data_IF_070840661971
#
_entry.id   IF_070840661971
#
_cell.length_a   1.000
_cell.length_b   1.000
_cell.length_c   1.000
_cell.angle_alpha   90.00
_cell.angle_beta   90.00
_cell.angle_gamma   90.00
#
_symmetry.space_group_name_H-M   'P 1'
#
loop_
_entity.id
_entity.type
_entity.pdbx_description
1 polymer ?
#
# COMPACT_ATOMS: atom_id res chain seq x y z
N UNK A 1 22.21 -4.82 1.29
CA UNK A 1 21.46 -3.65 0.19
C UNK A 1 21.41 -2.28 1.43
N UNK A 2 21.79 -1.45 0.56
CA UNK A 2 22.01 -0.40 1.48
C UNK A 2 20.56 0.42 1.21
N UNK A 3 19.68 1.07 2.32
CA UNK A 3 19.05 1.84 2.41
C UNK A 3 18.18 2.38 1.07
N UNK A 4 18.74 3.17 0.60
CA UNK A 4 18.67 4.19 -0.92
C UNK A 4 17.88 2.96 -2.33
N UNK A 5 19.01 1.88 -1.87
CA UNK A 5 18.81 0.97 -3.24
C UNK A 5 17.57 0.00 -2.47
N UNK A 6 17.26 -0.25 -1.38
CA UNK A 6 15.66 -0.76 -0.83
C UNK A 6 15.02 0.36 -1.39
N UNK A 7 14.57 1.52 -1.05
CA UNK A 7 13.66 2.67 -0.97
C UNK A 7 13.49 2.91 -3.12
N UNK A 8 14.89 3.28 -3.39
CA UNK A 8 14.70 3.22 -4.89
C UNK A 8 13.63 2.51 -5.92
N UNK A 9 14.10 0.54 -5.65
CA UNK A 9 13.83 -0.57 -5.77
C UNK A 9 12.26 -0.66 -5.45
N UNK A 10 12.17 -0.50 -4.27
CA UNK A 10 10.18 -0.37 -3.83
C UNK A 10 9.61 0.46 -4.81
N UNK A 11 10.06 1.82 -5.01
CA UNK A 11 9.57 2.32 -5.58
C UNK A 11 9.34 1.81 -7.36
N UNK A 12 9.92 1.36 -8.09
CA UNK A 12 10.13 0.79 -9.05
C UNK A 12 9.38 -0.12 -9.50
N UNK A 13 9.10 -1.33 -8.30
CA UNK A 13 8.12 -2.08 -8.20
C UNK A 13 6.53 -1.69 -8.08
N UNK A 14 6.40 -0.66 -7.04
CA UNK A 14 5.10 -0.07 -6.71
C UNK A 14 4.42 0.61 -8.30
N UNK A 15 5.64 1.49 -8.82
CA UNK A 15 5.07 2.03 -10.06
C UNK A 15 4.79 0.71 -11.21
N UNK A 16 5.50 -0.39 -11.38
CA UNK A 16 5.66 -1.14 -12.34
C UNK A 16 4.43 -1.77 -11.86
N UNK A 17 4.26 -2.33 -10.50
CA UNK A 17 2.53 -2.97 -10.39
C UNK A 17 1.80 -1.74 -10.32
N UNK A 18 1.50 -0.77 -10.31
CA UNK A 18 0.30 0.28 -10.25
C UNK A 18 0.06 0.48 -11.92
N UNK A 19 0.87 0.45 -12.60
CA UNK A 19 1.28 0.64 -14.59
C UNK A 19 0.80 -0.67 -15.12
N UNK A 20 1.14 -2.18 -14.77
CA UNK A 20 0.29 -3.42 -15.03
C UNK A 20 -1.05 -3.25 -14.07
N UNK A 21 -1.48 -2.77 -13.21
CA UNK A 21 -3.20 -2.60 -13.11
C UNK A 21 -3.71 -1.52 -14.09
N UNK A 22 -3.13 -0.78 -14.15
CA UNK A 22 -4.02 0.44 -15.56
C UNK A 22 -3.71 -0.54 -16.70
N UNK A 23 -2.96 -1.03 -17.57
CA UNK A 23 -3.29 -2.02 -18.47
C UNK A 23 -3.77 -2.71 -18.69
N UNK A 24 -4.01 -3.73 -17.74
CA UNK A 24 -4.90 -4.70 -17.88
C UNK A 24 -6.59 -4.17 -17.52
N UNK A 25 -6.72 -2.99 -16.55
CA UNK A 25 -7.93 -2.17 -16.72
C UNK A 25 -8.36 -1.94 -17.73
N UNK A 26 -7.45 -1.61 -18.98
CA UNK A 26 -7.37 -0.91 -20.13
C UNK A 26 -7.97 -1.47 -21.08
N UNK A 27 -7.21 -3.16 -21.00
CA UNK A 27 -7.70 -3.93 -22.20
C UNK A 27 -8.62 -4.52 -22.22
N UNK A 28 -9.38 -4.72 -20.97
CA UNK A 28 -10.68 -5.04 -20.66
C UNK A 28 -11.77 -4.98 -21.45
N UNK A 29 -12.12 -5.83 -22.17
CA UNK A 29 -13.78 -5.63 -23.16
C UNK A 29 -14.73 -4.82 -22.03
N UNK A 30 -15.11 -3.97 -23.33
CA UNK A 30 -16.75 -2.86 -22.43
C UNK A 30 -17.71 -3.52 -22.26
N UNK A 31 -17.97 -5.37 -22.40
CA UNK A 31 -19.29 -5.73 -22.75
C UNK A 31 -19.39 -5.96 -21.28
N UNK A 32 -18.63 -6.04 -20.19
CA UNK A 32 -19.50 -6.90 -18.57
C UNK A 32 -18.72 -5.62 -18.02
N UNK A 33 -20.42 -5.32 -17.01
CA UNK A 33 -20.23 -4.31 -16.04
C UNK A 33 -19.07 -4.94 -15.01
N UNK A 34 -18.52 -4.42 -14.10
CA UNK A 34 -17.68 -4.67 -13.25
C UNK A 34 -18.25 -4.69 -11.90
N UNK A 35 -18.13 -5.66 -11.20
CA UNK A 35 -18.32 -5.92 -9.51
C UNK A 35 -18.06 -4.93 -8.85
N UNK A 36 -18.65 -4.65 -7.49
CA UNK A 36 -18.29 -3.73 -7.15
C UNK A 36 -17.14 -4.52 -5.98
N UNK A 37 -16.58 -5.41 -6.06
CA UNK A 37 -15.54 -6.09 -5.42
C UNK A 37 -14.45 -5.83 -6.99
N UNK A 38 -14.60 -5.88 -7.74
CA UNK A 38 -13.42 -5.92 -9.12
C UNK A 38 -12.91 -4.14 -9.02
N UNK A 39 -14.44 -2.99 -8.73
CA UNK A 39 -13.61 -2.31 -9.06
C UNK A 39 -13.16 -1.86 -7.38
N UNK A 40 -13.09 -1.93 -6.53
CA UNK A 40 -12.54 -1.89 -5.03
C UNK A 40 -11.35 -2.50 -5.17
N UNK A 41 -10.82 -3.51 -5.71
CA UNK A 41 -9.38 -4.47 -6.21
C UNK A 41 -8.38 -3.54 -7.12
N UNK A 42 -9.56 -3.29 -7.92
CA UNK A 42 -8.55 -2.51 -9.06
C UNK A 42 -7.93 -1.04 -8.32
N UNK A 43 -8.44 -0.41 -7.91
CA UNK A 43 -9.00 0.94 -6.86
C UNK A 43 -7.29 0.82 -5.70
N UNK A 44 -7.77 -0.72 -5.45
CA UNK A 44 -6.38 -0.78 -4.29
C UNK A 44 -5.29 -1.33 -4.80
N UNK A 45 -5.28 -2.01 -5.84
CA UNK A 45 -3.82 -2.13 -6.38
C UNK A 45 -3.56 -0.40 -6.90
N UNK A 46 -3.81 0.02 -7.36
CA UNK A 46 -3.56 1.61 -7.89
C UNK A 46 -3.11 2.72 -6.87
N UNK A 47 -3.86 2.79 -5.51
CA UNK A 47 -4.12 3.25 -4.58
C UNK A 47 -2.45 3.14 -3.83
N UNK A 48 -2.16 1.59 -3.31
CA UNK A 48 -1.42 0.82 -2.88
C UNK A 48 0.01 1.39 -3.54
N UNK A 49 -0.18 0.94 -4.73
CA UNK A 49 1.15 0.94 -5.37
C UNK A 49 1.42 2.22 -6.17
N UNK A 50 0.77 3.27 -5.98
CA UNK A 50 1.42 4.93 -6.13
C UNK A 50 1.89 5.33 -4.99
N UNK A 51 1.18 5.28 -3.50
CA UNK A 51 1.22 5.21 -2.51
C UNK A 51 2.75 4.77 -2.03
N UNK A 52 3.28 3.24 -2.31
CA UNK A 52 4.25 2.62 -1.97
C UNK A 52 5.49 3.04 -2.75
N UNK A 53 5.04 3.72 -4.18
CA UNK A 53 6.18 5.04 -5.14
C UNK A 53 6.06 6.23 -4.27
N UNK A 54 5.44 6.93 -3.97
CA UNK A 54 5.42 7.97 -3.43
C UNK A 54 6.59 7.80 -1.76
N UNK A 55 5.87 6.88 -1.28
CA UNK A 55 6.60 7.19 0.08
C UNK A 55 7.94 6.10 -0.19
N UNK A 56 8.07 5.74 -1.01
CA UNK A 56 9.17 5.31 -1.25
C UNK A 56 10.40 6.05 -1.95
N UNK A 57 9.78 6.88 -2.30
CA UNK A 57 10.83 8.80 -2.57
C UNK A 57 11.01 9.38 -1.22
N UNK A 58 9.94 9.35 -0.80
CA UNK A 58 9.44 10.76 0.31
C UNK A 58 10.46 10.48 1.24
N UNK A 59 12.01 9.85 1.60
CA UNK A 59 12.63 9.90 2.29
C UNK A 59 13.76 11.47 1.45
N UNK A 60 14.06 11.05 0.55
CA UNK A 60 14.83 12.28 -0.49
C UNK A 60 14.98 13.22 -0.27
N UNK A 61 13.28 13.84 -0.98
CA UNK A 61 12.97 15.19 -0.68
C UNK A 61 12.89 15.56 0.73
N UNK A 62 12.59 14.98 2.00
CA UNK A 62 12.54 15.06 3.26
C UNK A 62 14.16 15.34 3.84
N UNK A 63 15.09 14.65 3.42
CA UNK A 63 15.95 15.36 3.84
C UNK A 63 17.02 16.30 3.18
N UNK A 64 16.50 16.84 1.94
CA UNK A 64 17.32 18.05 1.45
C UNK A 64 16.39 18.89 1.89
N UNK A 65 15.13 18.70 2.09
CA UNK A 65 14.52 19.99 2.84
C UNK A 65 14.88 20.60 4.24
N UNK A 66 15.27 19.51 4.75
CA UNK A 66 15.33 19.63 6.49
C UNK A 66 16.69 19.61 6.55
N UNK A 67 17.83 19.97 5.75
CA UNK A 67 19.06 20.04 6.19
C UNK A 67 19.50 20.41 7.67
N UNK A 68 18.70 20.92 8.25
CA UNK A 68 19.01 21.32 10.09
C UNK A 68 18.52 19.44 10.65
N UNK A 69 17.65 18.49 10.50
CA UNK A 69 17.26 17.74 10.88
C UNK A 69 18.25 16.36 10.63
N UNK A 70 18.59 16.00 12.21
CA UNK A 70 19.56 14.31 12.12
C UNK A 70 18.63 13.70 11.01
N UNK A 71 19.50 12.55 10.63
CA UNK A 71 19.23 11.55 10.04
C UNK A 71 17.96 10.80 10.27
N UNK A 72 17.88 10.72 12.09
CA UNK A 72 16.85 10.18 12.99
C UNK A 72 15.31 11.13 12.75
N UNK A 73 15.91 11.88 12.27
CA UNK A 73 14.29 13.23 12.71
C UNK A 73 13.62 13.16 11.06
N UNK A 74 14.28 12.83 9.62
CA UNK A 74 13.74 12.39 8.51
C UNK A 74 12.95 11.65 8.57
N UNK A 75 13.36 9.91 9.33
CA UNK A 75 12.63 8.52 10.25
C UNK A 75 11.37 9.02 10.63
N UNK A 76 11.22 9.83 11.23
CA UNK A 76 10.07 10.16 12.61
C UNK A 76 9.05 10.99 11.40
N UNK A 77 9.54 11.60 10.60
CA UNK A 77 8.84 12.77 9.88
C UNK A 77 7.95 11.65 8.77
N UNK A 78 9.02 10.63 8.46
CA UNK A 78 8.27 9.99 7.00
C UNK A 78 7.77 9.03 7.81
N UNK A 79 7.93 8.38 9.02
CA UNK A 79 7.25 7.49 9.46
C UNK A 79 5.82 8.09 10.18
N UNK A 80 5.19 9.40 10.63
CA UNK A 80 4.42 10.20 11.18
C UNK A 80 3.43 10.45 9.83
N UNK A 81 3.70 10.79 8.76
CA UNK A 81 3.27 11.04 7.62
C UNK A 81 2.48 9.16 6.83
N UNK A 82 3.19 8.54 6.91
CA UNK A 82 3.25 7.47 6.54
C UNK A 82 2.18 6.57 7.23
N UNK A 83 2.43 6.99 8.71
CA UNK A 83 0.76 6.11 9.79
C UNK A 83 -0.47 7.24 9.50
N UNK A 84 -0.31 8.35 9.01
CA UNK A 84 -1.39 9.29 9.00
C UNK A 84 -1.99 8.19 7.52
N UNK A 85 -1.02 8.35 6.65
CA UNK A 85 -1.94 7.70 5.27
C UNK A 85 -2.37 5.95 5.48
N UNK A 86 -1.89 5.56 6.12
CA UNK A 86 -2.06 3.34 6.15
C UNK A 86 -3.31 4.07 7.23
N UNK A 87 -3.50 4.75 8.32
CA UNK A 87 -4.75 4.88 9.44
C UNK A 87 -6.06 5.36 8.68
N UNK A 88 -5.78 6.34 7.35
CA UNK A 88 -6.65 6.92 7.32
C UNK A 88 -7.09 6.01 5.87
N UNK A 89 -6.51 5.42 5.63
CA UNK A 89 -6.67 4.47 3.86
C UNK A 89 -7.58 3.09 4.86
N UNK A 90 -6.56 2.62 5.67
CA UNK A 90 -7.34 1.21 6.17
C UNK A 90 -8.46 1.90 6.88
N UNK A 91 -9.11 2.74 7.71
CA UNK A 91 -10.49 3.08 7.68
C UNK A 91 -11.58 3.29 6.83
N UNK A 92 -10.70 3.62 5.41
CA UNK A 92 -11.55 3.69 4.11
C UNK A 92 -11.95 2.56 3.81
N UNK A 93 -10.93 1.37 3.46
CA UNK A 93 -10.60 -0.13 3.15
C UNK A 93 -11.54 -0.90 4.16
N UNK A 94 -11.22 -0.61 5.75
CA UNK A 94 -12.38 -1.13 6.55
C UNK A 94 -14.01 -0.96 6.25
N UNK A 95 -13.95 0.16 6.01
CA UNK A 95 -15.86 0.64 5.72
C UNK A 95 -16.23 -0.04 4.51
N UNK A 96 -15.15 -0.24 2.69
CA UNK A 96 -15.60 -0.71 2.01
C UNK A 96 -15.78 -1.74 1.88
N UNK A 97 -15.10 -2.49 2.85
CA UNK A 97 -14.85 -4.07 3.33
C UNK A 97 -16.24 -4.45 4.00
N UNK A 98 -16.81 -3.75 4.97
CA UNK A 98 -18.14 -4.42 5.50
C UNK A 98 -19.28 -3.79 4.70
N UNK A 99 -18.91 -2.82 4.18
CA UNK A 99 -20.21 -2.42 3.20
C UNK A 99 -20.35 -3.40 1.57
N UNK A 100 -19.24 -3.99 1.08
CA UNK A 100 -19.19 -5.06 0.40
C UNK A 100 -19.73 -6.60 0.93
N UNK A 101 -19.17 -6.90 2.22
CA UNK A 101 -19.39 -8.00 2.68
C UNK A 101 -21.04 -8.25 3.40
N UNK A 102 -21.58 -7.23 3.67
CA UNK A 102 -22.78 -7.00 3.21
C UNK A 102 -23.87 -7.77 2.00
N UNK A 103 -23.32 -7.25 1.05
CA UNK A 103 -23.85 -7.85 -0.06
C UNK A 103 -23.50 -9.11 -0.99
N UNK A 104 -22.19 -9.51 -0.42
CA UNK A 104 -21.75 -10.86 -1.39
C UNK A 104 -21.21 -11.95 -0.65
N UNK A 105 -21.18 -11.68 0.94
CA UNK A 105 -21.38 -13.16 1.77
C UNK A 105 -19.66 -13.70 1.99
N UNK A 106 -18.57 -13.45 0.79
CA UNK A 106 -18.14 -14.80 0.55
C UNK A 106 -16.11 -14.12 0.25
N UNK A 107 -15.83 -12.63 0.95
CA UNK A 107 -14.41 -12.40 0.34
C UNK A 107 -13.71 -11.54 2.25
N UNK A 108 -14.19 -12.53 3.27
CA UNK A 108 -14.05 -11.42 4.26
C UNK A 108 -12.59 -12.14 5.40
N UNK A 109 -12.43 -13.43 4.84
CA UNK A 109 -10.86 -13.93 5.77
C UNK A 109 -9.77 -13.15 5.00
N UNK A 110 -9.36 -13.10 3.47
CA UNK A 110 -8.27 -12.05 2.96
C UNK A 110 -7.81 -10.92 3.86
N UNK A 111 -9.23 -10.18 3.17
CA UNK A 111 -9.38 -8.90 4.15
C UNK A 111 -9.05 -8.71 5.03
N UNK A 112 -9.66 -9.29 5.90
CA UNK A 112 -9.22 -9.37 7.68
C UNK A 112 -7.96 -9.68 8.03
N UNK A 113 -7.12 -10.17 7.62
CA UNK A 113 -5.41 -10.69 7.62
C UNK A 113 -4.94 -9.14 7.35
N UNK A 114 -5.24 -8.85 6.47
CA UNK A 114 -4.44 -7.75 6.28
C UNK A 114 -4.58 -6.22 7.35
N UNK A 115 -5.99 -6.06 7.78
CA UNK A 115 -6.21 -5.08 8.36
C UNK A 115 -5.56 -5.43 9.78
N UNK A 116 -5.60 -6.83 10.55
CA UNK A 116 -4.65 -7.41 11.55
C UNK A 116 -2.98 -6.71 11.26
N UNK A 117 -2.59 -7.51 9.89
CA UNK A 117 -1.04 -6.67 9.69
C UNK A 117 -1.46 -5.11 10.13
N UNK A 118 -1.58 -4.42 8.90
CA UNK A 118 -1.95 -3.04 8.96
C UNK A 118 -2.18 -2.40 10.75
N UNK A 119 -2.70 -3.09 11.83
CA UNK A 119 -2.55 -2.95 12.73
C UNK A 119 -1.05 -3.12 13.57
N UNK A 120 -0.30 -3.92 13.23
CA UNK A 120 0.77 -4.22 13.45
C UNK A 120 2.39 -3.29 12.82
N UNK A 121 1.82 -3.21 11.73
CA UNK A 121 2.66 -2.09 11.56
C UNK A 121 2.41 -0.83 11.83
N UNK A 122 1.10 -0.07 11.82
CA UNK A 122 0.98 1.16 12.46
C UNK A 122 1.39 1.53 13.91
N UNK A 123 1.06 0.50 14.77
CA UNK A 123 1.95 0.04 16.37
C UNK A 123 3.74 0.48 16.25
N UNK A 124 4.33 -0.27 14.84
CA UNK A 124 5.35 -0.19 14.29
C UNK A 124 6.02 1.09 14.30
N UNK A 125 5.18 1.88 13.54
CA UNK A 125 5.95 2.91 13.08
C UNK A 125 5.34 3.86 13.93
N UNK A 126 4.46 3.46 15.16
CA UNK A 126 3.98 4.59 16.17
C UNK A 126 5.41 4.40 17.22
N UNK A 127 5.91 2.98 17.43
CA UNK A 127 6.83 3.13 17.98
C UNK A 127 8.24 3.49 17.49
N UNK A 128 8.04 3.89 15.78
CA UNK A 128 9.49 4.30 15.13
C UNK A 128 9.30 6.06 15.67
N UNK A 129 8.07 6.29 15.41
CA UNK A 129 8.07 8.20 15.62
C UNK A 129 8.71 8.41 17.37
N UNK A 130 8.06 7.30 18.09
CA UNK A 130 8.31 7.97 19.44
C UNK A 130 9.97 7.30 20.71
N UNK A 131 10.24 6.50 19.94
CA UNK A 131 11.44 5.63 20.22
C UNK A 131 12.31 5.94 19.23
N UNK A 132 12.65 5.08 18.26
CA UNK A 132 13.42 4.70 17.57
C UNK A 132 14.00 5.48 16.20
N UNK A 133 13.26 5.98 15.55
CA UNK A 133 14.00 6.91 14.52
C UNK A 133 14.40 6.14 13.47
N UNK A 134 14.07 5.10 13.07
CA UNK A 134 15.20 4.43 11.98
C UNK A 134 14.35 3.80 11.06
N UNK A 135 15.41 3.95 10.25
CA UNK A 135 15.10 3.37 8.51
C UNK A 135 14.38 2.05 8.69
N UNK A 136 14.56 0.76 8.63
CA UNK A 136 14.28 -0.86 9.24
C UNK A 136 12.30 -0.59 9.27
N UNK A 137 11.98 0.21 10.35
CA UNK A 137 10.41 0.09 10.81
C UNK A 137 9.65 1.04 9.56
N UNK A 138 10.66 1.87 9.27
CA UNK A 138 9.53 2.77 8.32
C UNK A 138 9.84 1.84 6.28
N UNK A 139 10.83 1.13 6.18
CA UNK A 139 10.70 0.15 5.25
C UNK A 139 9.96 -0.91 5.16
N UNK A 140 9.55 -1.15 6.44
CA UNK A 140 8.53 -2.27 6.53
C UNK A 140 7.19 -1.71 6.55
N UNK A 141 6.39 -0.94 6.92
CA UNK A 141 5.03 0.22 6.31
C UNK A 141 5.24 0.23 4.73
N UNK A 142 6.56 0.56 4.08
CA UNK A 142 6.40 0.62 2.55
C UNK A 142 6.48 -1.24 1.77
N UNK A 143 7.27 -1.88 2.47
CA UNK A 143 7.04 -3.03 2.11
C UNK A 143 6.16 -3.92 2.23
N UNK A 144 4.75 -3.58 3.11
CA UNK A 144 3.60 -3.72 3.58
C UNK A 144 2.67 -3.01 2.86
N UNK A 145 2.65 -1.95 1.96
CA UNK A 145 1.82 -1.65 1.13
C UNK A 145 2.29 -2.43 -0.54
N UNK A 146 3.34 -2.45 -0.83
CA UNK A 146 3.48 -3.42 -1.87
C UNK A 146 3.38 -4.58 -2.02
N UNK A 147 3.28 -5.54 -0.58
CA UNK A 147 3.01 -6.67 -0.47
C UNK A 147 1.66 -7.05 -0.66
N UNK A 148 0.36 -5.88 0.27
CA UNK A 148 -0.82 -5.85 -0.07
C UNK A 148 -1.62 -5.50 -1.27
N UNK A 149 -0.56 -4.72 -2.01
CA UNK A 149 -0.81 -4.47 -3.57
C UNK A 149 -0.71 -5.48 -4.71
N UNK A 150 0.64 -6.60 -4.31
CA UNK A 150 0.88 -7.28 -4.81
C UNK A 150 0.00 -9.16 -4.61
N UNK A 151 -0.49 -8.90 -4.02
CA UNK A 151 -1.49 -9.70 -3.07
C UNK A 151 -2.93 -9.46 -4.00
N UNK A 152 -3.55 -8.31 -3.39
CA UNK A 152 -4.58 -8.01 -4.44
C UNK A 152 -4.34 -7.82 -5.97
N UNK A 153 -3.34 -7.70 -6.52
CA UNK A 153 -2.79 -8.20 -8.21
C UNK A 153 -2.95 -9.92 -8.56
N UNK A 154 -2.03 -10.28 -7.65
CA UNK A 154 -2.77 -11.90 -7.63
C UNK A 154 -3.81 -12.40 -7.64
N UNK A 155 -4.40 -12.11 -6.97
CA UNK A 155 -6.15 -12.17 -6.31
C UNK A 155 -6.89 -11.66 -7.93
N UNK A 156 -6.73 -10.74 -8.33
CA UNK A 156 -7.76 -10.03 -9.57
C UNK A 156 -6.74 -10.57 -10.58
N UNK A 157 -5.47 -11.27 -11.25
CA UNK A 157 -5.16 -11.86 -12.13
C UNK A 157 -6.18 -13.62 -12.16
N UNK A 158 -5.79 -14.17 -10.82
CA UNK A 158 -6.82 -15.30 -10.60
C UNK A 158 -8.00 -15.19 -10.99
N UNK A 159 -8.90 -14.66 -10.72
CA UNK A 159 -10.54 -14.08 -11.07
C UNK A 159 -10.33 -14.12 -12.62
N UNK A 160 -9.41 -13.52 -13.42
CA UNK A 160 -9.68 -13.34 -14.24
C UNK A 160 -9.36 -14.12 -15.49
N UNK A 161 -8.32 -15.05 -15.50
CA UNK A 161 -8.34 -16.54 -15.21
C UNK A 161 -8.96 -17.16 -15.56
N UNK A 162 -9.76 -17.33 -14.65
CA UNK A 162 -11.59 -18.31 -14.45
C UNK A 162 -12.25 -17.87 -15.35
N UNK A 163 -12.35 -16.28 -15.42
CA UNK A 163 -13.64 -16.11 -16.23
C UNK A 163 -13.02 -16.53 -18.10
N UNK A 164 -11.96 -16.91 -18.27
CA UNK A 164 -11.53 -16.89 -19.82
C UNK A 164 -12.04 -18.60 -20.11
#
# INVERSE_FOLDING_TARGET
MNIEGFLLTSAQVAVALAGFAALISAFRRRDNTLSASEIAGRSMILELGLAAGFFGLLPFPIDAFLNEFNLVGVWRICSLILVIFLTVWGVYNYRRAVNVAVHDGLSNGVQMSFNIVLIVINASLIANILIFGIAALYMAGVLYMLVAGGVQFMIFVYQYAQQS
#
